data_IF_065767781603
#
_entry.id   IF_065767781603
#
_cell.length_a   1.000
_cell.length_b   1.000
_cell.length_c   1.000
_cell.angle_alpha   90.00
_cell.angle_beta   90.00
_cell.angle_gamma   90.00
#
_symmetry.space_group_name_H-M   'P 1'
#
loop_
_entity.id
_entity.type
_entity.pdbx_description
1 polymer ?
#
# COMPACT_ATOMS: atom_id res chain seq x y z
N UNK A 1 2.01 -43.83 45.29
CA UNK A 1 2.80 -44.14 44.37
C UNK A 1 2.72 -42.81 43.02
N UNK A 2 1.60 -43.20 42.33
CA UNK A 2 1.51 -42.50 41.07
C UNK A 2 1.60 -40.91 40.90
N UNK A 3 0.66 -40.56 42.14
CA UNK A 3 0.96 -39.14 42.48
C UNK A 3 1.97 -38.21 42.37
N UNK A 4 2.97 -39.21 43.26
CA UNK A 4 4.21 -38.71 43.90
C UNK A 4 5.10 -38.14 42.38
N UNK A 5 4.85 -39.44 41.72
CA UNK A 5 5.72 -39.21 40.44
C UNK A 5 5.49 -37.89 39.32
N UNK A 6 3.90 -38.38 39.36
CA UNK A 6 3.74 -36.79 38.34
C UNK A 6 4.21 -35.59 39.22
N UNK A 7 4.05 -35.11 40.29
CA UNK A 7 4.07 -34.04 41.05
C UNK A 7 5.87 -34.02 40.82
N UNK A 8 6.53 -34.87 40.88
CA UNK A 8 8.73 -34.50 40.89
C UNK A 8 8.75 -34.36 39.30
N UNK A 9 8.19 -35.32 38.62
CA UNK A 9 8.19 -35.01 37.14
C UNK A 9 7.52 -33.53 36.76
N UNK A 10 6.65 -32.66 36.95
CA UNK A 10 6.23 -31.38 36.91
C UNK A 10 7.26 -30.31 37.72
N UNK A 11 7.64 -30.69 39.08
CA UNK A 11 9.03 -29.91 39.59
C UNK A 11 9.84 -29.75 39.20
N UNK A 12 10.17 -30.93 37.95
CA UNK A 12 12.11 -31.30 37.17
C UNK A 12 11.37 -30.04 36.35
N UNK A 13 10.38 -30.52 35.00
CA UNK A 13 10.07 -29.56 34.35
C UNK A 13 9.98 -27.95 35.02
N UNK A 14 9.63 -27.42 35.78
CA UNK A 14 9.43 -26.35 36.39
C UNK A 14 11.28 -25.68 36.60
N UNK A 15 11.80 -26.74 37.29
CA UNK A 15 13.37 -26.53 37.73
C UNK A 15 13.92 -26.16 36.28
N UNK A 16 13.68 -27.14 35.03
CA UNK A 16 14.63 -26.74 33.50
C UNK A 16 14.13 -25.60 32.98
N UNK A 17 12.81 -25.29 33.22
CA UNK A 17 12.41 -23.76 32.72
C UNK A 17 12.94 -22.67 33.59
N UNK A 18 12.85 -22.79 34.68
CA UNK A 18 13.85 -21.60 35.78
C UNK A 18 15.50 -21.62 35.08
N UNK A 19 15.61 -22.46 34.96
CA UNK A 19 17.21 -22.42 34.69
C UNK A 19 17.36 -22.35 33.36
N UNK A 20 16.46 -22.44 32.15
CA UNK A 20 16.43 -21.56 31.24
C UNK A 20 16.66 -20.07 30.78
N UNK A 21 15.80 -19.65 31.86
CA UNK A 21 15.65 -17.94 31.48
C UNK A 21 17.03 -17.50 32.17
N UNK A 22 17.84 -18.49 32.74
CA UNK A 22 18.98 -17.98 33.14
C UNK A 22 20.22 -18.01 32.20
N UNK A 23 20.32 -18.84 31.29
CA UNK A 23 21.36 -19.16 30.18
C UNK A 23 21.19 -19.67 28.91
N UNK A 24 21.74 -18.58 27.72
CA UNK A 24 21.48 -18.89 26.69
C UNK A 24 21.79 -20.40 25.77
N UNK A 25 22.65 -20.80 26.16
CA UNK A 25 23.31 -22.35 25.61
C UNK A 25 22.03 -23.04 26.33
N UNK A 26 21.39 -23.14 27.47
CA UNK A 26 20.49 -24.02 27.92
C UNK A 26 19.36 -24.01 27.19
N UNK A 27 18.78 -22.81 26.76
CA UNK A 27 17.82 -22.17 26.03
C UNK A 27 17.91 -23.04 24.36
N UNK A 28 18.53 -22.65 23.77
CA UNK A 28 19.16 -22.96 22.45
C UNK A 28 18.79 -24.63 22.75
N UNK A 29 20.13 -24.95 23.61
CA UNK A 29 19.69 -26.97 23.73
C UNK A 29 18.09 -27.44 23.67
N UNK A 30 17.43 -26.80 24.71
CA UNK A 30 15.98 -27.16 25.00
C UNK A 30 15.12 -27.26 23.66
N UNK A 31 15.15 -25.71 22.74
CA UNK A 31 14.92 -25.60 21.97
C UNK A 31 14.75 -26.53 20.53
N UNK A 32 16.34 -27.06 20.66
CA UNK A 32 16.51 -28.14 19.42
C UNK A 32 15.62 -29.50 20.11
N UNK A 33 15.62 -29.98 21.69
CA UNK A 33 15.04 -31.19 21.87
C UNK A 33 13.62 -31.04 21.39
N UNK A 34 12.77 -29.60 21.85
CA UNK A 34 11.33 -29.28 21.75
C UNK A 34 11.37 -29.41 20.20
N UNK A 35 11.99 -29.33 19.16
CA UNK A 35 11.94 -29.45 17.91
C UNK A 35 12.02 -30.62 17.30
N UNK A 36 12.73 -31.16 17.91
CA UNK A 36 13.19 -32.67 17.20
C UNK A 36 11.65 -33.35 17.68
N UNK A 37 11.36 -33.06 19.09
CA UNK A 37 9.69 -33.60 19.86
C UNK A 37 8.42 -33.23 19.20
N UNK A 38 8.62 -31.89 18.34
CA UNK A 38 7.59 -31.68 17.57
C UNK A 38 7.34 -32.68 16.36
N UNK A 39 8.45 -33.12 15.78
CA UNK A 39 8.44 -33.84 14.81
C UNK A 39 7.74 -35.38 14.90
N UNK A 40 7.85 -35.41 16.12
CA UNK A 40 7.17 -36.93 16.56
C UNK A 40 5.39 -36.70 16.84
N UNK A 41 5.04 -35.26 17.08
CA UNK A 41 4.00 -35.04 17.71
C UNK A 41 3.00 -34.37 16.64
N UNK A 42 3.28 -34.86 15.45
CA UNK A 42 2.85 -34.45 14.07
C UNK A 42 2.71 -32.60 14.22
N UNK A 43 3.21 -31.87 14.81
CA UNK A 43 3.25 -30.20 15.38
C UNK A 43 4.20 -29.96 14.08
N UNK A 44 3.67 -30.14 12.94
CA UNK A 44 4.59 -29.50 11.36
C UNK A 44 3.44 -28.39 10.77
N UNK A 45 4.38 -27.72 10.21
CA UNK A 45 3.24 -26.77 9.20
C UNK A 45 3.08 -27.87 7.99
N UNK A 46 1.98 -28.06 7.83
CA UNK A 46 1.07 -28.98 6.57
C UNK A 46 0.61 -27.83 5.56
N UNK A 47 -0.01 -26.95 5.95
CA UNK A 47 -0.65 -26.39 4.76
C UNK A 47 -0.27 -25.11 4.96
N UNK A 48 -0.50 -23.86 4.02
CA UNK A 48 -0.27 -22.13 3.77
C UNK A 48 -1.34 -21.77 3.04
N UNK A 49 -1.77 -20.79 3.24
CA UNK A 49 -3.17 -20.26 2.72
C UNK A 49 -2.91 -18.28 2.89
N UNK A 50 -3.17 -18.16 1.28
CA UNK A 50 -2.59 -16.65 1.22
C UNK A 50 -4.33 -16.63 0.38
N UNK A 51 -4.34 -15.78 1.11
CA UNK A 51 -5.76 -14.47 0.52
C UNK A 51 -5.21 -12.71 0.77
N UNK A 52 -6.22 -12.47 -0.22
CA UNK A 52 -6.29 -10.94 -0.67
C UNK A 52 -4.95 -9.99 -1.74
N UNK A 53 -4.18 -11.25 -2.45
CA UNK A 53 -3.19 -10.84 -3.21
C UNK A 53 -4.59 -10.66 -4.72
N UNK A 54 -3.84 -9.49 -4.84
CA UNK A 54 -4.55 -9.06 -6.08
C UNK A 54 -3.05 -8.72 -7.17
N UNK A 55 -2.38 -7.65 -6.60
CA UNK A 55 -1.29 -7.25 -7.76
C UNK A 55 0.28 -8.03 -7.43
N UNK A 56 0.94 -8.52 -6.01
CA UNK A 56 1.34 -8.68 -5.72
C UNK A 56 2.22 -10.29 -6.45
N UNK A 57 2.80 -10.39 -6.86
CA UNK A 57 3.52 -11.85 -7.07
C UNK A 57 3.34 -12.98 -6.14
N UNK A 58 2.61 -13.97 -6.77
CA UNK A 58 2.80 -14.95 -5.78
C UNK A 58 4.64 -15.81 -5.63
N UNK A 59 5.03 -15.48 -6.45
CA UNK A 59 6.58 -16.05 -6.10
C UNK A 59 7.37 -14.90 -5.06
N UNK A 60 7.20 -13.75 -4.97
CA UNK A 60 7.49 -12.74 -4.31
C UNK A 60 6.91 -13.36 -2.67
N UNK A 61 5.62 -13.21 -2.56
CA UNK A 61 5.39 -13.68 -1.13
C UNK A 61 5.65 -15.30 -0.59
N UNK A 62 5.73 -16.04 -1.67
CA UNK A 62 6.37 -17.17 -1.17
C UNK A 62 8.19 -16.85 -0.86
N UNK A 63 8.73 -16.52 -1.33
CA UNK A 63 9.87 -16.09 -1.23
C UNK A 63 10.20 -15.18 0.79
N UNK A 64 9.18 -14.30 0.61
CA UNK A 64 8.17 -13.71 1.88
C UNK A 64 8.88 -14.30 3.47
N UNK A 65 7.75 -15.60 3.29
CA UNK A 65 7.25 -16.54 4.06
C UNK A 65 8.30 -17.26 4.47
N UNK A 66 9.20 -17.50 3.24
CA UNK A 66 10.32 -18.57 3.57
C UNK A 66 10.38 -19.98 4.69
N UNK A 67 9.01 -20.33 4.38
CA UNK A 67 9.02 -21.51 5.25
C UNK A 67 8.54 -22.87 4.45
N UNK A 68 8.93 -24.03 5.29
CA UNK A 68 8.65 -25.40 4.29
C UNK A 68 8.10 -26.27 5.03
N UNK A 69 7.36 -26.72 3.96
CA UNK A 69 6.33 -27.61 4.59
C UNK A 69 6.47 -29.00 5.04
N UNK A 70 6.06 -29.27 6.48
CA UNK A 70 7.00 -30.62 7.33
C UNK A 70 7.58 -29.86 8.69
N UNK A 71 8.17 -28.63 8.23
CA UNK A 71 9.05 -27.87 9.69
C UNK A 71 8.58 -27.59 10.78
N UNK A 72 8.83 -27.77 11.80
CA UNK A 72 8.28 -27.92 12.97
C UNK A 72 7.53 -26.34 13.26
N UNK A 73 6.42 -26.27 14.21
CA UNK A 73 5.78 -25.29 14.01
C UNK A 73 6.32 -24.53 15.18
N UNK A 74 7.04 -24.59 15.47
CA UNK A 74 8.11 -24.19 17.06
C UNK A 74 8.91 -23.46 16.37
N UNK A 75 9.48 -23.56 14.80
CA UNK A 75 10.32 -22.70 14.49
C UNK A 75 9.82 -21.59 12.99
N UNK A 76 8.67 -21.57 12.84
CA UNK A 76 7.61 -21.03 12.49
C UNK A 76 7.93 -19.21 13.08
N UNK A 77 8.60 -18.41 12.68
CA UNK A 77 8.51 -17.49 13.30
C UNK A 77 7.45 -15.84 12.94
N UNK A 78 6.16 -16.43 13.24
CA UNK A 78 4.96 -15.31 12.35
C UNK A 78 5.34 -14.03 12.47
N UNK A 79 6.09 -13.40 13.52
CA UNK A 79 6.77 -11.86 13.26
C UNK A 79 7.59 -11.49 12.31
N UNK A 80 8.59 -11.92 11.84
CA UNK A 80 9.37 -12.01 10.61
C UNK A 80 8.31 -12.51 9.71
N UNK A 81 7.94 -13.43 9.24
CA UNK A 81 7.23 -13.59 8.28
C UNK A 81 6.43 -12.33 8.04
N UNK A 82 5.51 -11.72 8.99
CA UNK A 82 4.84 -10.54 8.52
C UNK A 82 5.74 -9.19 8.39
N UNK A 83 7.13 -9.36 8.79
CA UNK A 83 7.95 -8.23 8.36
C UNK A 83 8.20 -7.85 7.04
N UNK A 84 8.52 -9.52 6.47
CA UNK A 84 9.38 -9.90 5.53
C UNK A 84 7.72 -9.32 4.53
N UNK A 85 6.72 -10.16 4.64
CA UNK A 85 5.72 -9.64 4.06
C UNK A 85 5.47 -8.05 3.60
N UNK A 86 5.51 -7.27 4.85
CA UNK A 86 4.84 -6.00 4.62
C UNK A 86 5.93 -5.01 4.49
N UNK A 87 7.41 -5.69 3.64
CA UNK A 87 8.02 -5.03 2.75
C UNK A 87 7.94 -5.50 1.27
N UNK A 88 7.51 -5.88 1.18
CA UNK A 88 6.75 -6.14 -0.45
C UNK A 88 6.18 -5.17 -0.62
N UNK A 89 6.23 -4.76 -1.90
CA UNK A 89 6.49 -3.23 -2.63
C UNK A 89 4.92 -2.48 -2.62
N UNK A 90 3.70 -3.77 -3.08
CA UNK A 90 2.40 -3.63 -3.19
C UNK A 90 1.94 -4.11 -1.88
N UNK A 91 2.46 -4.43 -1.01
CA UNK A 91 2.06 -4.66 0.30
C UNK A 91 1.85 -3.67 1.96
N UNK A 92 0.29 -2.99 1.81
CA UNK A 92 0.28 -2.08 3.04
C UNK A 92 0.49 -2.97 3.93
N UNK A 93 0.06 -3.85 4.30
CA UNK A 93 -0.14 -4.96 5.61
C UNK A 93 -0.72 -6.22 5.54
N UNK A 94 -0.44 -7.13 6.46
CA UNK A 94 -0.50 -8.22 6.09
C UNK A 94 -0.92 -8.90 8.06
N UNK A 95 -1.76 -9.74 7.58
CA UNK A 95 -1.89 -10.37 8.89
C UNK A 95 -1.00 -12.38 8.74
N UNK A 96 -0.80 -12.71 9.67
CA UNK A 96 -0.38 -13.92 9.59
C UNK A 96 -0.89 -14.88 10.81
N UNK A 97 -1.61 -15.96 10.92
CA UNK A 97 -2.03 -16.46 11.57
C UNK A 97 -1.97 -18.02 11.96
N UNK A 98 -1.12 -18.89 12.64
CA UNK A 98 -0.40 -20.26 12.99
C UNK A 98 -2.29 -20.72 13.49
N UNK A 99 -2.99 -21.75 12.71
CA UNK A 99 -4.31 -22.25 13.01
C UNK A 99 -4.28 -23.41 13.41
N UNK A 100 -4.81 -24.40 13.89
CA UNK A 100 -4.79 -25.33 14.89
C UNK A 100 -4.48 -26.33 13.17
N UNK A 101 -3.60 -27.78 13.69
CA UNK A 101 -3.48 -28.75 12.41
C UNK A 101 -2.03 -28.49 11.93
N UNK A 102 -1.55 -27.22 12.11
CA UNK A 102 -0.56 -26.95 10.88
C UNK A 102 -0.70 -26.18 9.90
N UNK A 103 -2.04 -25.56 9.85
CA UNK A 103 -1.95 -24.83 9.18
C UNK A 103 -1.75 -22.90 8.97
N UNK A 104 -1.15 -22.40 8.03
CA UNK A 104 -0.65 -21.39 8.27
C UNK A 104 -1.57 -20.49 7.41
N UNK A 105 -2.01 -19.13 8.09
CA UNK A 105 -3.33 -18.32 7.14
C UNK A 105 -2.14 -17.26 6.98
N UNK A 106 -2.38 -16.46 5.91
CA UNK A 106 -1.91 -15.42 5.61
C UNK A 106 -2.85 -14.55 4.66
N UNK A 107 -3.23 -13.30 5.63
CA UNK A 107 -4.32 -11.98 4.84
C UNK A 107 -3.21 -10.76 4.16
N UNK A 108 -3.39 -10.93 2.93
CA UNK A 108 -2.42 -9.70 2.32
C UNK A 108 -3.95 -8.39 2.31
N UNK A 109 -3.56 -7.38 2.47
CA UNK A 109 -3.84 -6.25 1.85
C UNK A 109 -2.67 -5.48 0.99
N UNK A 110 -3.26 -5.25 0.23
CA UNK A 110 -2.40 -4.31 -0.90
C UNK A 110 -2.62 -2.77 -0.93
N UNK A 111 -1.96 -1.91 -1.17
CA UNK A 111 -1.92 -0.89 -1.76
C UNK A 111 -2.95 -0.24 -2.67
N UNK A 112 -3.96 0.68 -2.34
CA UNK A 112 -4.79 0.75 -4.04
C UNK A 112 -3.80 1.92 -4.54
N UNK A 113 -3.81 1.66 -5.71
CA UNK A 113 -3.34 2.61 -6.83
C UNK A 113 -3.86 3.97 -7.50
N UNK A 114 -3.58 5.29 -7.02
CA UNK A 114 -4.46 6.35 -6.99
C UNK A 114 -3.85 7.36 -8.20
N UNK A 115 -2.73 7.06 -8.46
CA UNK A 115 -2.04 8.17 -9.28
C UNK A 115 -0.78 7.93 -9.74
N UNK A 116 0.10 7.95 -10.46
CA UNK A 116 1.31 7.70 -10.86
C UNK A 116 2.12 8.98 -10.10
N UNK A 117 3.58 9.40 -9.47
CA UNK A 117 4.44 10.11 -8.83
C UNK A 117 5.65 9.85 -9.76
N UNK A 118 6.55 10.67 -10.49
CA UNK A 118 7.94 10.29 -10.98
C UNK A 118 8.30 11.97 -10.33
N UNK A 119 9.85 11.09 -9.74
CA UNK A 119 10.65 12.11 -9.07
C UNK A 119 11.51 13.00 -9.66
N UNK A 120 12.84 13.26 -8.86
CA UNK A 120 13.24 14.24 -9.55
C UNK A 120 14.56 13.38 -11.08
N UNK A 121 14.67 11.97 -9.92
CA UNK A 121 15.26 11.31 -10.42
C UNK A 121 15.09 10.47 -12.02
N UNK A 122 13.49 11.04 -12.19
CA UNK A 122 12.88 10.14 -13.39
C UNK A 122 12.60 8.66 -12.86
N UNK A 123 12.35 8.63 -11.68
CA UNK A 123 11.53 7.35 -11.31
C UNK A 123 10.40 7.53 -11.06
N UNK A 124 9.63 6.30 -11.41
CA UNK A 124 8.49 6.82 -11.72
C UNK A 124 7.04 5.61 -10.58
N UNK A 125 6.57 6.02 -9.37
CA UNK A 125 6.14 5.06 -8.88
C UNK A 125 4.60 4.96 -8.79
N UNK A 126 4.06 3.83 -8.36
CA UNK A 126 2.61 4.14 -7.82
C UNK A 126 2.35 4.57 -6.28
N UNK A 127 1.17 5.86 -6.70
CA UNK A 127 1.04 6.17 -5.30
C UNK A 127 -0.62 5.96 -4.93
N UNK A 128 -0.70 6.21 -3.20
CA UNK A 128 -1.93 6.04 -2.95
C UNK A 128 -2.58 7.38 -2.45
N UNK A 129 -3.76 7.06 -1.78
CA UNK A 129 -4.47 8.68 -1.46
C UNK A 129 -3.90 9.52 -0.64
N UNK A 130 -2.80 8.77 -0.10
CA UNK A 130 -2.50 9.49 1.03
C UNK A 130 -0.74 10.07 0.87
N UNK A 131 -0.23 9.42 -0.56
CA UNK A 131 0.98 10.08 -1.11
C UNK A 131 2.27 9.20 -0.50
N UNK A 132 1.35 7.86 -0.03
CA UNK A 132 2.43 6.58 0.08
C UNK A 132 2.68 6.15 -1.50
N UNK A 133 4.45 6.21 -1.67
CA UNK A 133 5.21 5.56 -2.86
C UNK A 133 5.20 4.37 -2.59
N UNK A 134 4.79 3.16 -3.35
CA UNK A 134 4.88 2.25 -3.03
C UNK A 134 5.37 0.95 -4.12
N UNK A 135 5.16 1.05 -5.30
CA UNK A 135 5.44 0.63 -6.35
C UNK A 135 6.11 1.09 -7.50
N UNK A 136 7.75 1.09 -7.59
CA UNK A 136 8.26 1.36 -9.08
C UNK A 136 7.70 0.89 -9.85
N UNK A 137 7.72 1.24 -11.05
CA UNK A 137 6.60 0.85 -12.48
C UNK A 137 7.03 1.89 -13.71
N UNK A 138 7.36 0.97 -14.82
CA UNK A 138 7.40 2.17 -15.89
C UNK A 138 6.36 2.75 -16.31
N UNK A 139 6.51 4.05 -16.87
CA UNK A 139 5.59 5.30 -17.07
C UNK A 139 4.71 4.85 -17.87
N UNK A 140 4.44 4.06 -18.60
CA UNK A 140 3.70 3.71 -19.34
C UNK A 140 2.60 2.40 -18.91
N UNK A 141 2.87 2.22 -17.65
CA UNK A 141 1.93 1.24 -17.40
C UNK A 141 0.76 2.02 -16.48
N UNK A 142 -0.46 0.82 -16.28
CA UNK A 142 -1.19 1.56 -15.51
C UNK A 142 -1.95 3.29 -16.51
N UNK A 143 -2.16 3.09 -17.69
CA UNK A 143 -2.40 4.51 -18.43
C UNK A 143 -3.79 5.30 -17.59
N UNK A 144 -4.53 4.26 -17.14
CA UNK A 144 -5.63 4.72 -16.67
C UNK A 144 -5.53 5.63 -15.98
N UNK A 145 -4.19 5.87 -14.94
CA UNK A 145 -4.52 6.75 -13.89
C UNK A 145 -3.28 7.84 -14.50
N UNK A 146 -3.72 9.14 -13.48
CA UNK A 146 -3.20 10.65 -13.56
C UNK A 146 -1.21 10.23 -13.51
N UNK A 147 -0.53 11.40 -13.93
CA UNK A 147 0.46 11.53 -13.79
C UNK A 147 0.59 12.40 -13.01
N UNK A 148 1.06 12.86 -11.91
CA UNK A 148 1.46 13.48 -10.65
C UNK A 148 2.99 14.09 -10.29
N UNK A 149 2.84 15.13 -10.75
CA UNK A 149 4.21 16.27 -10.64
C UNK A 149 4.27 17.00 -9.98
N UNK A 150 5.52 18.01 -9.77
CA UNK A 150 5.81 19.14 -9.17
C UNK A 150 6.52 18.61 -7.67
N UNK A 151 6.88 20.07 -7.53
CA UNK A 151 7.41 19.64 -5.58
C UNK A 151 6.70 20.42 -4.95
N UNK A 152 6.60 19.04 -3.81
CA UNK A 152 5.39 19.09 -2.45
C UNK A 152 4.43 18.45 -2.87
N UNK A 153 4.14 18.15 -4.22
CA UNK A 153 3.46 17.34 -4.34
C UNK A 153 2.43 15.98 -3.59
N UNK A 154 3.52 15.55 -3.62
CA UNK A 154 3.17 13.69 -2.73
C UNK A 154 2.68 15.01 -0.68
N UNK A 155 2.79 15.66 -0.33
CA UNK A 155 2.73 16.01 0.77
C UNK A 155 1.42 16.68 0.63
N UNK A 156 0.71 17.36 -0.24
CA UNK A 156 -0.50 17.80 -0.57
C UNK A 156 -1.42 16.54 -1.62
N UNK A 157 -1.20 15.66 -1.80
CA UNK A 157 -1.68 14.65 -2.60
C UNK A 157 -3.29 14.58 -1.99
N UNK A 158 -3.63 14.35 -1.13
CA UNK A 158 -4.84 14.47 0.16
C UNK A 158 -5.87 15.50 -0.42
N UNK A 159 -5.41 16.37 -0.88
CA UNK A 159 -6.21 17.66 -1.55
C UNK A 159 -7.09 16.72 -2.56
N UNK A 160 -6.69 16.28 -3.81
CA UNK A 160 -6.82 15.59 -4.81
C UNK A 160 -7.80 14.61 -5.20
N UNK A 161 -8.16 13.64 -3.81
CA UNK A 161 -9.25 12.98 -4.23
C UNK A 161 -10.64 13.51 -4.42
N UNK A 162 -10.95 14.38 -3.56
CA UNK A 162 -12.60 15.29 -3.88
C UNK A 162 -12.05 16.28 -5.10
N UNK A 163 -10.97 16.99 -5.37
CA UNK A 163 -10.98 17.52 -6.68
C UNK A 163 -11.08 17.02 -7.97
N UNK A 164 -10.67 15.72 -8.13
CA UNK A 164 -10.93 14.50 -9.35
C UNK A 164 -12.01 14.05 -8.80
N UNK A 165 -12.48 13.76 -7.97
CA UNK A 165 -14.00 13.55 -8.12
C UNK A 165 -15.13 14.39 -8.74
N UNK A 166 -14.84 15.43 -7.96
CA UNK A 166 -15.58 17.18 -8.68
C UNK A 166 -15.46 17.23 -9.91
N UNK A 167 -14.63 16.65 -10.46
CA UNK A 167 -14.18 16.81 -12.16
C UNK A 167 -14.84 15.65 -12.98
N UNK A 168 -15.15 14.87 -12.37
CA UNK A 168 -15.46 13.50 -12.65
C UNK A 168 -16.61 13.76 -12.76
N UNK A 169 -17.40 14.57 -12.37
CA UNK A 169 -19.06 14.64 -11.81
C UNK A 169 -19.41 15.74 -13.11
N UNK A 170 -18.71 16.42 -13.72
CA UNK A 170 -18.29 17.25 -14.76
C UNK A 170 -17.88 16.54 -16.16
N UNK A 171 -18.01 15.25 -15.97
CA UNK A 171 -16.74 14.25 -17.09
C UNK A 171 -15.76 14.64 -17.65
N UNK A 172 -15.35 15.54 -16.57
CA UNK A 172 -13.54 16.11 -17.01
C UNK A 172 -12.59 14.37 -16.40
N UNK A 173 -11.88 14.44 -17.30
CA UNK A 173 -10.26 13.09 -16.59
C UNK A 173 -9.06 13.87 -16.44
N UNK A 174 -8.72 13.54 -15.27
CA UNK A 174 -7.65 14.30 -15.56
C UNK A 174 -6.41 13.44 -16.15
N UNK A 175 -5.14 13.75 -16.79
CA UNK A 175 -4.52 12.79 -17.50
C UNK A 175 -3.04 13.56 -16.31
N UNK A 176 -2.67 14.34 -16.41
CA UNK A 176 -1.39 15.07 -15.60
C UNK A 176 -2.10 15.83 -14.29
N UNK A 177 -1.89 15.94 -13.21
CA UNK A 177 -1.75 16.93 -12.40
C UNK A 177 -0.42 17.38 -12.04
N UNK A 178 -0.08 18.62 -11.61
CA UNK A 178 1.04 19.50 -11.84
C UNK A 178 1.04 20.66 -10.38
N UNK A 179 1.99 20.10 -9.54
CA UNK A 179 1.81 21.45 -7.95
C UNK A 179 2.63 22.60 -8.45
N UNK A 180 2.28 23.79 -8.80
CA UNK A 180 2.75 24.81 -9.32
C UNK A 180 3.28 25.69 -8.18
N UNK A 181 4.61 26.15 -7.86
CA UNK A 181 5.28 26.92 -6.51
C UNK A 181 4.92 26.23 -5.56
N UNK A 182 4.86 25.32 -5.36
CA UNK A 182 4.17 24.08 -4.24
C UNK A 182 3.32 24.75 -3.59
N UNK A 183 2.33 25.57 -4.46
CA UNK A 183 1.23 26.44 -3.90
C UNK A 183 -0.09 26.05 -4.43
N UNK A 184 -0.36 25.79 -5.66
CA UNK A 184 -1.79 25.57 -6.55
C UNK A 184 -1.01 24.36 -7.50
N UNK A 185 -2.39 23.74 -8.07
CA UNK A 185 -3.01 22.80 -8.65
C UNK A 185 -3.35 22.79 -10.16
N UNK A 186 -2.43 22.96 -11.07
CA UNK A 186 -2.72 22.80 -12.52
C UNK A 186 -3.18 21.17 -12.67
N UNK A 187 -4.14 21.28 -13.36
CA UNK A 187 -4.70 19.91 -14.38
C UNK A 187 -4.92 19.72 -15.30
N UNK A 188 -4.56 19.01 -15.87
CA UNK A 188 -4.91 18.84 -17.18
C UNK A 188 -5.70 17.04 -17.90
N UNK A 189 -6.73 17.59 -18.42
CA UNK A 189 -7.30 16.55 -19.12
C UNK A 189 -7.55 15.67 -19.77
N UNK A 190 -7.50 14.97 -20.15
CA UNK A 190 -7.83 13.81 -21.14
C UNK A 190 -8.19 14.61 -22.45
N UNK A 191 -9.42 15.44 -21.95
CA UNK A 191 -10.21 16.26 -23.15
C UNK A 191 -9.59 17.57 -23.65
N UNK A 192 -7.62 16.91 -23.37
CA UNK A 192 -7.15 18.35 -24.08
C UNK A 192 -7.36 19.74 -23.64
N UNK A 193 -7.40 19.90 -22.32
CA UNK A 193 -7.47 21.74 -21.74
C UNK A 193 -6.82 21.56 -20.52
N UNK A 194 -6.33 22.34 -20.08
CA UNK A 194 -5.73 22.82 -18.90
C UNK A 194 -6.92 23.60 -17.61
N UNK A 195 -6.83 22.69 -16.57
CA UNK A 195 -7.59 23.47 -15.67
C UNK A 195 -6.82 24.09 -14.39
N UNK A 196 -6.38 25.59 -14.49
CA UNK A 196 -5.61 26.20 -13.45
C UNK A 196 -6.38 26.87 -12.43
N UNK A 197 -6.41 26.20 -11.02
CA UNK A 197 -6.73 25.96 -9.68
C UNK A 197 -5.85 27.55 -8.62
N UNK A 198 -6.80 27.52 -8.18
CA UNK A 198 -6.24 28.74 -7.14
C UNK A 198 -5.65 28.49 -5.81
N UNK A 199 -4.92 28.61 -5.21
CA UNK A 199 -4.08 28.26 -3.43
C UNK A 199 -5.32 28.33 -2.60
N UNK A 200 -6.21 29.14 -2.59
CA UNK A 200 -6.92 29.11 -1.58
C UNK A 200 -8.31 28.65 -2.38
N UNK A 201 -9.03 27.53 -1.50
CA UNK A 201 -9.77 26.82 -1.95
C UNK A 201 -10.32 26.30 -3.47
N UNK A 202 -9.00 25.75 -3.42
CA UNK A 202 -9.47 24.88 -4.95
C UNK A 202 -10.33 23.67 -5.38
N UNK A 203 -10.97 23.73 -4.53
CA UNK A 203 -12.03 22.27 -4.29
C UNK A 203 -13.22 23.18 -4.80
N UNK A 204 -13.91 24.32 -3.98
CA UNK A 204 -14.99 25.14 -4.21
C UNK A 204 -14.94 26.32 -5.64
N UNK A 205 -13.96 26.35 -6.22
CA UNK A 205 -13.22 27.07 -7.22
C UNK A 205 -13.98 26.27 -8.88
N UNK A 206 -14.13 24.97 -8.67
CA UNK A 206 -14.25 24.42 -9.49
C UNK A 206 -15.97 24.42 -9.95
N UNK A 207 -16.94 24.79 -9.29
CA UNK A 207 -18.60 24.75 -9.06
C UNK A 207 -18.37 26.11 -10.11
N UNK A 208 -17.25 27.10 -10.47
CA UNK A 208 -17.40 27.51 -11.14
C UNK A 208 -17.39 26.97 -13.03
N UNK A 209 -17.43 25.73 -13.09
CA UNK A 209 -17.18 25.51 -13.87
C UNK A 209 -18.80 25.23 -14.40
N UNK A 210 -19.76 24.51 -13.32
CA UNK A 210 -21.33 24.50 -13.37
C UNK A 210 -21.69 25.83 -14.49
N UNK A 211 -21.38 26.89 -14.24
CA UNK A 211 -22.14 27.92 -14.55
C UNK A 211 -21.92 28.37 -15.90
N UNK A 212 -20.71 27.69 -16.53
CA UNK A 212 -20.28 27.74 -17.77
C UNK A 212 -21.34 27.33 -18.87
N UNK A 213 -21.47 28.12 -19.79
CA UNK A 213 -22.47 27.76 -21.00
C UNK A 213 -22.17 26.58 -21.87
N UNK A 214 -23.71 25.99 -21.51
CA UNK A 214 -23.05 24.83 -22.63
C UNK A 214 -22.99 24.65 -24.24
N UNK A 215 -22.79 25.81 -24.36
CA UNK A 215 -22.35 26.52 -25.88
C UNK A 215 -20.76 26.38 -26.17
N UNK A 216 -20.57 26.33 -24.69
CA UNK A 216 -18.50 26.24 -24.66
C UNK A 216 -18.23 24.71 -25.63
N UNK A 217 -17.55 25.69 -26.27
CA UNK A 217 -16.68 24.04 -27.35
C UNK A 217 -15.36 23.84 -26.35
N UNK A 218 -15.65 22.80 -25.81
CA UNK A 218 -14.19 22.19 -24.82
C UNK A 218 -13.20 21.73 -25.46
N UNK A 219 -13.09 21.63 -26.79
CA UNK A 219 -12.12 20.64 -27.92
C UNK A 219 -11.13 22.24 -28.25
N UNK A 220 -12.04 23.24 -28.19
CA UNK A 220 -11.33 24.21 -28.81
C UNK A 220 -10.30 25.07 -27.55
N UNK A 221 -10.32 25.07 -26.40
CA UNK A 221 -9.79 25.35 -25.23
C UNK A 221 -8.79 24.94 -25.15
N UNK A 222 -7.86 25.96 -24.50
CA UNK A 222 -5.67 26.21 -24.90
C UNK A 222 -6.18 25.29 -22.73
N UNK A 223 -6.90 26.73 -22.03
CA UNK A 223 -6.88 26.81 -20.65
C UNK A 223 -8.48 27.24 -20.30
N UNK A 224 -8.87 26.69 -18.88
CA UNK A 224 -9.78 27.87 -17.62
C UNK A 224 -8.90 27.96 -16.55
N UNK A 225 -9.38 29.17 -16.07
CA UNK A 225 -8.47 29.75 -15.68
C UNK A 225 -9.14 30.51 -13.91
N UNK A 226 -9.53 29.75 -12.81
CA UNK A 226 -10.12 29.87 -12.09
C UNK A 226 -9.71 30.28 -10.27
N UNK A 227 -8.19 30.78 -10.86
CA UNK A 227 -7.59 31.16 -9.99
C UNK A 227 -8.23 32.98 -9.30
N UNK A 228 -8.70 33.12 -9.85
CA UNK A 228 -9.39 34.41 -9.04
C UNK A 228 -10.46 34.62 -8.89
N UNK A 229 -10.96 34.49 -7.50
CA UNK A 229 -12.60 34.56 -7.12
C UNK A 229 -13.02 34.81 -7.79
N UNK A 230 -14.64 34.79 -8.26
CA UNK A 230 -15.20 34.80 -9.10
C UNK A 230 -15.44 34.99 -10.45
N UNK A 231 -14.55 35.23 -10.72
CA UNK A 231 -14.08 34.91 -12.59
C UNK A 231 -13.84 34.02 -12.73
N UNK A 232 -14.07 33.29 -14.35
CA UNK A 232 -13.87 32.43 -15.06
C UNK A 232 -12.93 33.13 -16.47
N UNK A 233 -11.77 32.71 -16.46
CA UNK A 233 -10.77 33.11 -17.70
C UNK A 233 -10.77 31.94 -18.92
N UNK A 234 -10.71 32.24 -19.76
CA UNK A 234 -10.92 31.36 -20.85
C UNK A 234 -10.14 31.55 -21.99
N UNK A 235 -8.95 30.54 -22.52
CA UNK A 235 -8.19 30.41 -23.60
C UNK A 235 -8.14 29.45 -24.74
N UNK A 236 -8.75 29.93 -25.73
CA UNK A 236 -9.20 29.49 -26.80
C UNK A 236 -7.52 28.83 -27.52
N UNK A 237 -7.50 27.59 -28.25
CA UNK A 237 -6.34 27.91 -29.43
C UNK A 237 -6.68 28.54 -30.64
N UNK A 238 -5.33 28.91 -31.03
CA UNK A 238 -5.68 30.26 -32.42
C UNK A 238 -6.15 28.87 -33.52
N UNK A 239 -6.57 29.43 -34.29
CA UNK A 239 -7.30 28.52 -35.68
C UNK A 239 -6.10 29.30 -36.34
N UNK A 240 -5.20 28.79 -37.08
CA UNK A 240 -4.29 28.94 -37.80
C UNK A 240 -5.05 29.18 -39.56
#
# INVERSE_FOLDING_TARGET
MKIFKKIFLILIVITVILLTFKNNYIANKVEKILIIFSGYTENVLKEVYVSGRINESRANILNAINVTLGESLLTVDLKNIRENLNNLSWVKDSSVYLLPLGQLEIEIYEYIPFGKYTDENNNTFLINKNGVKFSNININEFESLFKLNGKDALLKVTELPLIINKLRSLNFNASRIERIDSRRWNIYLKEGFLIKLPNIDPLNSIDALYKLDNNINYNNLTFVDLRIKDRVSLKYKQVD
#
